data_IF_253106910677
#
_entry.id   IF_253106910677
#
_cell.length_a   1.000
_cell.length_b   1.000
_cell.length_c   1.000
_cell.angle_alpha   90.00
_cell.angle_beta   90.00
_cell.angle_gamma   90.00
#
_symmetry.space_group_name_H-M   'P 1'
#
loop_
_entity.id
_entity.type
_entity.pdbx_description
1 polymer ?
#
# COMPACT_ATOMS: atom_id res chain seq x y z
N UNK A 1 4.82 8.74 -0.17
CA UNK A 1 4.94 7.08 -0.98
C UNK A 1 6.18 7.25 -2.08
N UNK A 2 7.20 6.77 -1.93
CA UNK A 2 8.38 6.63 -2.69
C UNK A 2 8.68 5.06 -3.71
N UNK A 3 7.41 4.57 -4.04
CA UNK A 3 7.26 3.27 -4.71
C UNK A 3 7.21 3.18 -5.88
N UNK A 4 6.58 4.40 -6.45
CA UNK A 4 6.44 4.79 -7.80
C UNK A 4 7.44 4.77 -8.52
N UNK A 5 7.73 4.06 -9.70
CA UNK A 5 8.36 4.42 -10.92
C UNK A 5 7.88 4.97 -12.42
N UNK A 6 8.54 5.06 -13.09
CA UNK A 6 8.34 5.83 -13.72
C UNK A 6 7.82 4.68 -15.15
N UNK A 7 7.67 3.95 -14.82
CA UNK A 7 6.67 2.85 -15.64
C UNK A 7 5.08 2.74 -15.78
N UNK A 8 4.56 3.37 -14.56
CA UNK A 8 3.46 3.50 -13.90
C UNK A 8 2.90 4.90 -14.64
N UNK A 9 1.84 4.55 -14.76
CA UNK A 9 0.24 5.62 -15.36
C UNK A 9 0.60 6.53 -14.43
N UNK A 10 0.61 8.06 -14.62
CA UNK A 10 0.50 8.98 -13.55
C UNK A 10 -0.99 9.38 -12.61
N UNK A 11 -1.95 9.05 -13.43
CA UNK A 11 -3.42 9.32 -13.25
C UNK A 11 -3.83 7.99 -12.30
N UNK A 12 -3.41 6.99 -12.90
CA UNK A 12 -3.85 5.91 -12.25
C UNK A 12 -3.04 5.74 -11.09
N UNK A 13 -1.41 6.49 -10.55
CA UNK A 13 -1.10 6.32 -8.99
C UNK A 13 -1.48 7.00 -8.90
N UNK A 14 -1.82 7.96 -9.20
CA UNK A 14 -2.80 9.67 -8.51
C UNK A 14 -4.12 9.26 -7.58
N UNK A 15 -4.89 8.56 -8.41
CA UNK A 15 -6.09 8.11 -8.32
C UNK A 15 -6.19 7.03 -6.85
N UNK A 16 -5.21 6.21 -7.53
CA UNK A 16 -5.32 5.18 -6.75
C UNK A 16 -4.84 5.37 -5.29
N UNK A 17 -3.39 6.21 -5.15
CA UNK A 17 -3.37 6.77 -3.90
C UNK A 17 -4.29 8.02 -3.30
N UNK A 18 -4.75 8.52 -3.93
CA UNK A 18 -6.01 9.36 -3.36
C UNK A 18 -7.09 8.52 -2.46
N UNK A 19 -7.24 8.05 -3.37
CA UNK A 19 -8.46 6.55 -3.40
C UNK A 19 -7.99 5.64 -1.69
N UNK A 20 -6.73 5.51 -1.56
CA UNK A 20 -6.17 4.62 0.05
C UNK A 20 -6.27 5.90 0.70
N UNK A 21 -5.65 7.01 1.05
CA UNK A 21 -5.96 8.17 1.72
C UNK A 21 -7.09 8.47 2.05
N UNK A 22 -8.14 8.56 1.16
CA UNK A 22 -9.30 9.07 1.69
C UNK A 22 -10.01 7.65 2.47
N UNK A 23 -9.82 6.83 2.57
CA UNK A 23 -10.13 5.75 3.08
C UNK A 23 -9.56 6.08 4.53
N UNK A 24 -8.19 6.09 4.69
CA UNK A 24 -7.96 6.58 6.17
C UNK A 24 -8.40 7.53 6.68
N UNK A 25 -8.56 8.66 6.11
CA UNK A 25 -9.12 10.02 6.42
C UNK A 25 -10.30 9.50 7.17
N UNK A 26 -11.03 8.84 6.16
CA UNK A 26 -12.67 8.65 6.93
C UNK A 26 -13.07 7.86 7.70
N UNK A 27 -12.20 6.98 7.65
CA UNK A 27 -12.16 5.60 8.62
C UNK A 27 -11.43 5.86 9.83
N UNK A 28 -10.68 7.13 10.01
CA UNK A 28 -10.01 7.95 10.90
C UNK A 28 -9.08 6.38 11.56
N UNK A 29 -8.52 6.23 10.52
CA UNK A 29 -7.39 5.19 10.84
C UNK A 29 -5.98 4.80 11.15
N UNK A 30 -5.83 4.44 12.74
CA UNK A 30 -4.59 4.48 13.14
C UNK A 30 -3.84 4.40 12.63
N UNK A 31 -2.99 5.62 12.87
CA UNK A 31 -1.26 5.08 12.51
C UNK A 31 -0.19 4.46 13.65
N UNK A 32 -0.53 2.72 12.70
CA UNK A 32 0.12 1.84 13.92
C UNK A 32 1.38 1.55 13.79
N UNK A 33 2.30 2.30 12.22
CA UNK A 33 3.70 2.22 12.62
C UNK A 33 4.26 3.56 13.12
N UNK A 34 5.65 3.36 13.49
CA UNK A 34 6.12 4.84 14.20
C UNK A 34 7.31 4.96 13.48
N UNK A 35 8.19 6.07 13.69
CA UNK A 35 8.95 6.72 12.86
C UNK A 35 10.29 5.84 12.44
N UNK A 36 10.45 5.64 11.40
CA UNK A 36 11.86 4.45 11.26
C UNK A 36 12.64 5.03 10.54
N UNK A 37 14.08 5.66 11.99
CA UNK A 37 15.23 6.73 11.69
C UNK A 37 16.36 5.57 10.82
N UNK A 38 15.92 4.46 11.03
CA UNK A 38 16.84 3.72 10.00
C UNK A 38 15.84 2.36 9.40
N UNK A 39 16.77 2.10 7.74
CA UNK A 39 16.18 1.35 6.98
C UNK A 39 15.06 -0.03 7.65
N UNK A 40 13.97 -0.18 7.25
CA UNK A 40 13.54 -1.60 7.95
C UNK A 40 14.58 -2.80 7.59
N UNK A 41 14.91 -2.68 6.27
CA UNK A 41 15.75 -3.83 5.82
C UNK A 41 17.59 -4.40 6.60
N UNK A 42 17.59 -3.47 7.27
CA UNK A 42 18.69 -3.30 8.43
C UNK A 42 18.32 -3.81 9.72
N UNK A 43 16.89 -3.60 9.96
CA UNK A 43 16.73 -3.75 11.36
C UNK A 43 16.36 -5.04 11.73
N UNK A 44 17.17 -5.07 13.18
CA UNK A 44 16.80 -6.19 13.73
C UNK A 44 15.20 -6.49 14.39
N UNK A 45 14.25 -7.97 14.95
CA UNK A 45 12.94 -8.00 15.46
C UNK A 45 12.68 -7.27 16.61
N UNK A 46 13.74 -7.06 16.86
CA UNK A 46 13.18 -6.10 18.54
C UNK A 46 13.36 -4.76 17.96
N UNK A 47 13.81 -3.99 17.23
CA UNK A 47 13.43 -2.59 16.71
C UNK A 47 12.90 -2.30 15.61
N UNK A 48 12.47 -3.45 14.93
CA UNK A 48 10.97 -3.57 14.09
C UNK A 48 9.70 -4.04 14.65
N UNK A 49 9.66 -4.52 16.29
CA UNK A 49 8.79 -4.80 17.06
C UNK A 49 8.20 -3.45 17.59
N UNK A 50 9.70 -3.04 18.32
CA UNK A 50 9.30 -1.27 18.70
C UNK A 50 8.50 -0.10 18.05
N UNK A 51 8.38 -0.54 16.70
CA UNK A 51 8.02 0.36 15.81
C UNK A 51 6.86 0.11 14.81
N UNK A 52 6.28 -0.65 15.83
CA UNK A 52 5.19 -1.74 15.22
C UNK A 52 4.90 -1.81 13.74
N UNK A 53 5.91 -2.59 13.20
CA UNK A 53 6.25 -3.38 11.74
C UNK A 53 6.18 -4.54 11.99
N UNK A 54 5.40 -5.33 12.65
CA UNK A 54 4.98 -6.46 12.46
C UNK A 54 4.09 -6.82 11.72
N UNK A 55 3.22 -5.56 11.80
CA UNK A 55 1.91 -6.33 11.08
C UNK A 55 2.15 -5.29 9.56
N UNK A 56 3.29 -4.54 9.37
CA UNK A 56 3.44 -4.16 7.79
C UNK A 56 3.77 -5.49 6.85
N UNK A 57 2.83 -5.70 5.66
CA UNK A 57 3.15 -7.11 4.99
C UNK A 57 4.50 -5.80 4.28
N UNK A 58 5.30 -6.97 3.27
CA UNK A 58 6.16 -6.88 2.45
C UNK A 58 5.25 -6.33 1.11
N UNK A 59 6.05 -5.25 0.36
CA UNK A 59 5.51 -5.53 -1.11
C UNK A 59 5.58 -6.62 -1.67
N UNK A 60 4.31 -6.75 -2.47
CA UNK A 60 4.77 -7.77 -3.36
C UNK A 60 5.80 -8.09 -4.75
N UNK A 61 6.48 -9.71 -5.02
CA UNK A 61 7.42 -9.82 -5.61
C UNK A 61 7.38 -9.75 -6.61
N UNK A 62 6.06 -9.96 -6.93
CA UNK A 62 6.03 -10.07 -8.89
C UNK A 62 4.68 -9.18 -9.40
N UNK A 63 4.78 -8.72 -10.49
CA UNK A 63 3.57 -8.10 -10.64
C UNK A 63 2.30 -8.90 -10.75
N UNK A 64 2.16 -10.38 -10.93
CA UNK A 64 0.96 -11.18 -10.73
C UNK A 64 0.70 -11.26 -9.13
N UNK A 65 1.15 -11.11 -8.37
CA UNK A 65 0.84 -10.80 -6.72
C UNK A 65 0.37 -9.35 -6.52
N UNK A 66 1.01 -8.38 -6.75
CA UNK A 66 0.06 -7.07 -7.20
C UNK A 66 -1.15 -7.21 -7.82
N UNK A 67 -1.32 -7.64 -8.50
CA UNK A 67 -2.83 -7.59 -9.05
C UNK A 67 -3.58 -8.37 -8.24
N UNK A 68 -3.52 -9.92 -7.90
CA UNK A 68 -3.81 -10.05 -6.87
C UNK A 68 -4.14 -9.80 -6.24
N UNK A 69 -3.36 -9.15 -5.05
CA UNK A 69 -3.77 -8.20 -4.10
C UNK A 69 -4.37 -7.12 -4.54
N UNK A 70 -4.43 -6.04 -5.18
CA UNK A 70 -5.35 -5.17 -6.13
C UNK A 70 -7.10 -6.01 -6.04
N UNK A 71 -7.06 -7.23 -6.83
CA UNK A 71 -8.50 -7.69 -7.00
C UNK A 71 -9.06 -8.14 -5.49
N UNK A 72 -8.60 -8.32 -4.18
CA UNK A 72 -8.65 -8.52 -3.18
C UNK A 72 -8.76 -7.52 -2.35
N UNK A 73 -8.49 -6.04 -2.39
CA UNK A 73 -8.93 -4.79 -1.82
C UNK A 73 -10.21 -4.48 -2.23
N UNK A 74 -11.43 -4.58 -1.69
CA UNK A 74 -12.64 -4.22 -2.06
C UNK A 74 -12.27 -2.60 -1.89
N UNK A 75 -11.92 -1.83 -1.01
CA UNK A 75 -12.04 -0.38 -1.15
C UNK A 75 -11.38 0.27 -2.43
N UNK A 76 -10.40 -0.56 -2.72
CA UNK A 76 -10.19 -0.17 -4.39
C UNK A 76 -10.61 -0.49 -5.89
N UNK A 77 -11.29 -1.52 -5.43
CA UNK A 77 -12.39 -2.17 -6.61
C UNK A 77 -13.39 -1.25 -6.68
N UNK A 78 -13.93 -1.64 -5.48
CA UNK A 78 -15.52 -0.32 -5.65
C UNK A 78 -14.89 1.17 -6.09
N UNK A 79 -13.89 1.68 -5.79
CA UNK A 79 -13.63 3.27 -5.84
C UNK A 79 -12.97 3.50 -7.31
N UNK A 80 -12.20 2.25 -7.96
CA UNK A 80 -11.65 2.63 -9.13
C UNK A 80 -12.41 1.57 -10.32
N UNK A 81 -13.82 0.82 -9.69
CA UNK A 81 -14.42 -0.02 -10.98
C UNK A 81 -14.04 -1.17 -10.88
N UNK A 82 -15.17 -2.02 -10.79
CA UNK A 82 -14.65 -3.50 -10.89
C UNK A 82 -14.41 -4.20 -12.52
N UNK A 83 -15.13 -3.67 -13.09
CA UNK A 83 -14.41 -3.59 -14.92
C UNK A 83 -12.95 -3.26 -15.45
N UNK A 84 -12.72 -2.16 -14.43
CA UNK A 84 -11.04 -1.47 -14.95
C UNK A 84 -10.39 -2.11 -13.89
N UNK A 85 -10.53 -2.60 -12.97
CA UNK A 85 -9.68 -3.44 -12.32
C UNK A 85 -9.22 -5.14 -12.71
N UNK A 86 -10.46 -5.44 -13.24
CA UNK A 86 -10.26 -6.66 -13.90
C UNK A 86 -9.42 -6.97 -15.24
N UNK A 87 -9.30 -5.19 -15.71
CA UNK A 87 -9.01 -5.37 -16.90
C UNK A 87 -7.56 -4.97 -17.21
N UNK A 88 -7.25 -3.86 -16.39
CA UNK A 88 -6.40 -3.51 -15.88
C UNK A 88 -4.78 -4.72 -15.76
#
# INVERSE_FOLDING_TARGET
VRTIDGTANPYLVLAGILVAGLQGVLSSAELKSGDCKKPKAIMDEVERRSLGLESVRSLPRTIGDARTLLREDEYLNEKLGADFVEKY
#
